data_IF_310805216757
#
_entry.id   IF_310805216757
#
_cell.length_a   1.000
_cell.length_b   1.000
_cell.length_c   1.000
_cell.angle_alpha   90.00
_cell.angle_beta   90.00
_cell.angle_gamma   90.00
#
_symmetry.space_group_name_H-M   'P 1'
#
loop_
_entity.id
_entity.type
_entity.pdbx_description
1 polymer ?
#
# COMPACT_ATOMS: atom_id res chain seq x y z
N UNK A 1 17.62 0.16 -9.17
CA UNK A 1 16.83 1.02 -9.15
C UNK A 1 17.37 1.94 -8.28
N UNK A 2 17.29 3.80 -8.73
CA UNK A 2 17.24 4.75 -7.54
C UNK A 2 15.74 5.30 -6.85
N UNK A 3 15.90 5.38 -5.78
CA UNK A 3 14.85 6.48 -5.32
C UNK A 3 14.98 7.69 -5.76
N UNK A 4 13.99 8.28 -5.78
CA UNK A 4 14.65 10.16 -5.85
C UNK A 4 13.28 10.71 -5.48
N UNK A 5 13.16 11.05 -4.16
CA UNK A 5 12.44 12.11 -3.35
C UNK A 5 12.34 13.39 -3.51
N UNK A 6 11.23 13.94 -3.11
CA UNK A 6 11.05 15.88 -3.31
C UNK A 6 10.98 15.97 -4.36
N UNK A 7 11.06 15.81 -5.61
CA UNK A 7 10.87 16.06 -6.88
C UNK A 7 9.42 16.75 -6.86
N UNK A 8 9.57 18.18 -7.36
CA UNK A 8 8.58 19.28 -7.37
C UNK A 8 7.93 19.45 -8.54
N UNK A 9 6.72 19.91 -8.96
CA UNK A 9 6.18 19.69 -10.29
C UNK A 9 4.79 20.97 -9.39
N UNK A 10 4.26 21.48 -11.04
CA UNK A 10 2.87 22.23 -10.77
C UNK A 10 1.83 21.19 -11.17
N UNK A 11 0.57 21.19 -10.55
CA UNK A 11 -0.52 20.63 -11.74
C UNK A 11 -0.48 21.07 -12.84
N UNK A 12 -1.14 19.96 -13.34
CA UNK A 12 -1.05 20.17 -14.86
C UNK A 12 -0.06 19.48 -15.72
N UNK A 13 1.32 19.12 -15.36
CA UNK A 13 2.32 18.73 -15.90
C UNK A 13 2.13 17.43 -16.79
N UNK A 14 3.04 17.52 -17.99
CA UNK A 14 2.79 15.89 -18.35
C UNK A 14 4.35 15.20 -18.02
N UNK A 15 3.83 13.54 -18.56
CA UNK A 15 4.86 12.88 -18.26
C UNK A 15 6.63 13.30 -18.18
N UNK A 16 6.42 13.94 -19.13
CA UNK A 16 7.90 14.11 -19.90
C UNK A 16 8.63 15.21 -18.69
N UNK A 17 7.96 15.89 -18.57
CA UNK A 17 8.38 16.94 -17.40
C UNK A 17 8.34 16.05 -15.96
N UNK A 18 8.03 14.88 -16.20
CA UNK A 18 8.55 14.23 -14.41
C UNK A 18 9.78 13.33 -15.03
N UNK A 19 10.26 13.12 -15.71
CA UNK A 19 11.07 12.54 -16.49
C UNK A 19 12.59 13.14 -16.69
N UNK A 20 12.44 14.57 -17.23
CA UNK A 20 13.29 16.05 -17.05
C UNK A 20 13.56 16.45 -15.96
N UNK A 21 12.41 16.58 -14.72
CA UNK A 21 13.05 16.54 -13.65
C UNK A 21 13.71 15.88 -12.88
N UNK A 22 13.60 14.09 -12.86
CA UNK A 22 14.22 13.17 -12.93
C UNK A 22 15.78 13.50 -13.30
N UNK A 23 16.03 13.59 -14.61
CA UNK A 23 17.21 13.36 -15.24
C UNK A 23 17.70 14.58 -14.69
N UNK A 24 17.54 15.99 -14.52
CA UNK A 24 18.18 16.89 -13.80
C UNK A 24 18.84 16.55 -12.41
N UNK A 25 18.12 15.77 -12.21
CA UNK A 25 18.19 15.60 -10.18
C UNK A 25 19.62 14.78 -10.47
N UNK A 26 19.37 13.50 -11.24
CA UNK A 26 20.20 12.49 -11.50
C UNK A 26 21.68 13.09 -12.07
N UNK A 27 21.27 14.43 -12.60
CA UNK A 27 22.11 14.79 -13.21
C UNK A 27 23.11 14.08 -14.66
N UNK A 28 21.66 13.77 -15.95
CA UNK A 28 21.78 12.05 -16.52
C UNK A 28 20.83 12.65 -17.82
N UNK A 29 20.88 12.21 -19.11
CA UNK A 29 20.13 12.47 -20.04
C UNK A 29 18.61 12.23 -19.94
N UNK A 30 17.67 12.19 -20.14
CA UNK A 30 16.02 11.94 -20.50
C UNK A 30 16.57 10.32 -20.70
N UNK A 31 17.36 10.27 -21.70
CA UNK A 31 17.64 8.78 -22.70
C UNK A 31 18.28 8.32 -22.16
N UNK A 32 18.90 8.25 -21.07
CA UNK A 32 19.47 7.41 -20.11
C UNK A 32 18.45 6.41 -18.79
N UNK A 33 17.10 7.03 -18.43
CA UNK A 33 16.57 6.44 -18.17
C UNK A 33 15.36 5.76 -18.86
N UNK A 34 15.45 4.33 -18.34
CA UNK A 34 14.99 2.87 -18.90
C UNK A 34 13.04 3.47 -18.73
N UNK A 35 12.89 3.69 -17.02
CA UNK A 35 11.78 3.67 -16.29
C UNK A 35 11.60 4.69 -15.56
N UNK A 36 10.42 5.19 -14.93
CA UNK A 36 9.74 5.50 -14.09
C UNK A 36 8.80 4.95 -13.00
N UNK A 37 8.92 4.37 -12.05
CA UNK A 37 7.21 4.12 -11.25
C UNK A 37 7.44 4.99 -10.23
N UNK A 38 5.91 5.94 -9.80
CA UNK A 38 5.83 6.49 -8.56
C UNK A 38 6.04 5.52 -7.84
N UNK A 39 6.25 6.41 -6.50
CA UNK A 39 6.09 5.39 -5.06
C UNK A 39 5.29 6.28 -4.46
N UNK A 40 5.79 7.17 -4.65
CA UNK A 40 4.44 8.35 -3.66
C UNK A 40 4.33 9.33 -4.54
N UNK A 41 3.16 10.07 -4.31
CA UNK A 41 2.47 11.87 -5.04
C UNK A 41 2.31 12.29 -3.78
N UNK A 42 2.03 13.24 -3.25
CA UNK A 42 1.78 14.04 -2.55
C UNK A 42 1.60 15.72 -3.08
N UNK A 43 0.46 16.05 -2.70
CA UNK A 43 0.48 17.64 -2.73
C UNK A 43 0.96 18.73 -1.46
N UNK A 44 1.57 19.61 -1.70
CA UNK A 44 2.03 20.55 -0.97
C UNK A 44 1.06 21.75 -1.19
N UNK A 45 0.29 22.42 -0.45
CA UNK A 45 -0.70 23.39 -1.47
C UNK A 45 -0.61 24.39 0.30
N UNK A 46 0.61 24.45 1.01
CA UNK A 46 0.75 25.20 2.42
C UNK A 46 1.07 26.62 1.84
N UNK A 47 1.47 26.91 0.63
CA UNK A 47 1.50 28.63 0.60
C UNK A 47 0.37 28.74 -0.97
N UNK A 48 -0.53 29.66 -0.34
CA UNK A 48 -1.15 29.84 -1.96
C UNK A 48 -0.80 31.12 -2.57
N UNK A 49 -1.15 31.23 -3.85
CA UNK A 49 -1.64 30.41 -4.61
C UNK A 49 -0.98 28.99 -5.21
N UNK A 50 0.29 28.77 -4.52
CA UNK A 50 1.79 27.94 -4.93
C UNK A 50 1.08 26.54 -4.40
N UNK A 51 0.61 25.59 -5.68
CA UNK A 51 0.26 24.09 -5.30
C UNK A 51 1.10 23.20 -5.94
N UNK A 52 2.01 22.36 -5.32
CA UNK A 52 3.19 21.50 -5.62
C UNK A 52 2.81 20.39 -5.60
N UNK A 53 2.59 19.25 -7.19
CA UNK A 53 2.71 18.01 -6.53
C UNK A 53 4.23 17.73 -5.97
N UNK A 54 4.34 16.71 -4.69
CA UNK A 54 5.80 16.28 -4.62
C UNK A 54 5.93 14.66 -4.78
N UNK A 55 6.72 14.19 -5.35
CA UNK A 55 6.71 12.86 -5.96
C UNK A 55 8.23 12.67 -5.31
N UNK A 56 7.81 10.76 -4.85
CA UNK A 56 8.73 9.76 -4.86
C UNK A 56 8.68 8.91 -5.94
N UNK A 57 9.80 8.89 -6.94
CA UNK A 57 10.10 8.28 -8.26
C UNK A 57 11.03 6.80 -7.62
N UNK A 58 11.11 5.66 -8.28
CA UNK A 58 11.65 4.94 -8.92
C UNK A 58 12.22 4.78 -9.84
N UNK A 59 13.53 5.20 -10.21
CA UNK A 59 14.00 5.57 -11.51
C UNK A 59 14.76 4.46 -11.82
N UNK A 60 14.90 3.61 -13.03
CA UNK A 60 15.86 2.26 -13.48
C UNK A 60 16.54 3.22 -14.64
N UNK A 61 17.49 3.11 -14.61
CA UNK A 61 18.81 3.25 -15.71
C UNK A 61 19.06 2.32 -16.63
N UNK A 62 19.10 3.02 -18.06
CA UNK A 62 19.51 2.29 -19.23
C UNK A 62 20.84 0.97 -18.78
N UNK A 63 21.82 1.53 -18.43
CA UNK A 63 23.21 1.37 -17.34
C UNK A 63 23.33 1.03 -16.21
N UNK A 64 23.20 -0.27 -15.57
CA UNK A 64 23.33 -0.35 -14.07
C UNK A 64 24.64 0.23 -13.47
N UNK A 65 25.29 0.29 -13.89
CA UNK A 65 26.92 0.91 -13.72
C UNK A 65 26.36 2.53 -13.65
N UNK A 66 25.70 2.71 -14.23
CA UNK A 66 25.01 4.34 -13.51
C UNK A 66 24.70 4.67 -12.42
N UNK A 67 24.05 3.46 -12.11
CA UNK A 67 23.26 3.73 -10.83
C UNK A 67 23.89 3.38 -9.67
N UNK A 68 24.75 2.59 -9.84
CA UNK A 68 25.83 2.37 -8.97
C UNK A 68 26.55 3.57 -8.42
N UNK A 69 27.51 3.92 -9.68
CA UNK A 69 27.99 5.34 -9.63
C UNK A 69 27.61 6.33 -9.02
N UNK A 70 25.95 6.69 -9.31
CA UNK A 70 24.99 7.96 -8.68
C UNK A 70 25.05 7.52 -7.23
N UNK A 71 24.50 6.20 -6.77
CA UNK A 71 24.61 6.28 -5.17
C UNK A 71 25.79 5.90 -4.42
N UNK A 72 27.04 5.67 -4.87
CA UNK A 72 27.99 5.99 -4.50
C UNK A 72 28.84 7.26 -4.10
N UNK A 73 27.99 8.36 -5.31
CA UNK A 73 28.17 9.92 -5.06
C UNK A 73 27.16 10.35 -3.67
N UNK A 74 26.33 10.06 -3.81
CA UNK A 74 24.91 10.57 -3.24
C UNK A 74 25.86 10.00 -1.53
N UNK A 75 26.32 9.05 -1.35
CA UNK A 75 26.50 8.56 -0.19
C UNK A 75 27.40 9.42 0.44
N UNK A 76 28.67 10.03 0.05
CA UNK A 76 29.56 10.74 -0.16
C UNK A 76 28.95 12.12 0.45
N UNK A 77 27.46 12.38 0.06
CA UNK A 77 27.34 13.73 0.47
C UNK A 77 26.81 13.99 1.90
N UNK A 78 27.11 14.12 2.85
CA UNK A 78 26.96 14.48 3.85
C UNK A 78 25.22 15.33 3.65
N UNK A 79 24.15 14.20 4.23
CA UNK A 79 23.00 15.33 4.54
C UNK A 79 22.11 14.98 3.54
N UNK A 80 22.27 14.26 2.40
CA UNK A 80 21.90 14.04 0.70
C UNK A 80 20.90 12.72 1.43
N UNK A 81 19.46 13.08 1.29
CA UNK A 81 18.61 12.36 1.54
C UNK A 81 17.55 12.24 0.33
N UNK A 82 17.97 12.73 -0.85
CA UNK A 82 17.05 13.11 -1.86
C UNK A 82 17.03 11.66 -2.89
N UNK A 83 17.81 11.15 -2.67
CA UNK A 83 18.79 9.95 -3.93
C UNK A 83 19.14 8.42 -3.01
N UNK A 84 18.60 7.62 -3.02
CA UNK A 84 18.87 6.53 -2.01
C UNK A 84 18.61 5.30 -3.11
N UNK A 85 19.17 4.15 -2.84
CA UNK A 85 18.60 2.43 -3.52
C UNK A 85 17.63 2.85 -2.97
N UNK A 86 16.69 2.29 -4.30
CA UNK A 86 15.29 1.97 -4.34
C UNK A 86 14.88 0.91 -2.74
N UNK A 87 14.37 0.78 -2.31
CA UNK A 87 13.59 0.16 -1.24
C UNK A 87 12.31 -0.94 -1.86
N UNK A 88 13.24 -2.25 -2.51
CA UNK A 88 12.30 -3.32 -3.32
C UNK A 88 11.98 -4.05 -2.10
N UNK A 89 12.02 -3.76 -0.64
CA UNK A 89 11.62 -4.73 0.13
C UNK A 89 10.18 -5.46 0.26
N UNK A 90 9.52 -6.33 -0.51
CA UNK A 90 8.42 -6.67 -0.25
C UNK A 90 8.33 -7.36 1.38
N UNK A 91 6.80 -7.35 1.89
CA UNK A 91 6.63 -8.31 2.74
C UNK A 91 6.60 -9.31 2.75
N UNK A 92 7.46 -10.20 3.77
CA UNK A 92 7.86 -11.51 4.07
C UNK A 92 6.71 -12.01 5.39
N UNK A 93 6.02 -13.04 5.45
CA UNK A 93 5.15 -13.66 6.34
C UNK A 93 6.58 -14.51 7.05
N UNK A 94 6.23 -13.93 8.14
CA UNK A 94 7.77 -15.06 9.29
C UNK A 94 7.43 -16.73 9.25
N UNK A 95 6.45 -17.24 9.09
CA UNK A 95 5.87 -18.71 9.04
C UNK A 95 5.93 -19.21 7.90
N UNK A 96 6.17 -20.06 8.20
CA UNK A 96 5.69 -21.42 7.11
C UNK A 96 4.64 -22.39 7.51
N UNK A 97 4.19 -23.48 6.24
CA UNK A 97 3.51 -24.84 6.62
C UNK A 97 4.73 -25.49 7.69
N UNK A 98 5.53 -26.17 7.49
CA UNK A 98 6.36 -26.57 8.31
C UNK A 98 6.99 -26.04 10.04
N UNK A 99 6.65 -25.06 10.09
CA UNK A 99 6.44 -24.52 11.70
C UNK A 99 4.99 -25.56 12.24
N UNK A 100 3.87 -25.78 11.34
CA UNK A 100 3.00 -26.59 12.20
C UNK A 100 2.69 -27.89 11.51
N UNK A 101 3.45 -28.75 11.12
CA UNK A 101 2.77 -29.90 10.51
C UNK A 101 2.95 -31.28 10.82
N UNK A 102 3.01 -30.68 12.63
CA UNK A 102 2.95 -32.27 13.63
C UNK A 102 1.38 -32.77 14.00
N UNK A 103 1.73 -33.75 14.12
CA UNK A 103 0.74 -35.08 14.81
C UNK A 103 0.40 -33.88 16.30
N UNK A 104 -1.20 -33.09 15.89
CA UNK A 104 -1.40 -32.43 16.84
C UNK A 104 -1.89 -30.85 16.39
N UNK A 105 -1.52 -31.25 14.84
CA UNK A 105 -1.89 -29.75 14.68
C UNK A 105 -3.56 -29.17 14.40
N UNK A 106 -3.75 -27.52 14.76
CA UNK A 106 -5.32 -27.31 14.98
C UNK A 106 -5.25 -25.93 14.22
N UNK A 107 -6.38 -26.14 13.27
CA UNK A 107 -6.89 -25.27 12.32
C UNK A 107 -6.78 -23.58 12.98
N UNK A 108 -5.70 -23.22 13.12
CA UNK A 108 -6.31 -21.32 13.47
C UNK A 108 -7.52 -20.88 13.21
N UNK A 109 -8.29 -20.57 14.37
CA UNK A 109 -9.70 -19.82 14.39
C UNK A 109 -9.76 -18.23 14.47
N UNK A 110 -10.52 -17.53 13.34
CA UNK A 110 -10.29 -16.06 13.50
C UNK A 110 -11.81 -15.64 14.24
N UNK A 111 -11.72 -14.98 15.02
CA UNK A 111 -13.20 -14.46 15.69
C UNK A 111 -13.60 -13.06 14.58
N UNK A 112 -14.33 -12.84 13.71
CA UNK A 112 -14.61 -11.93 12.80
C UNK A 112 -13.88 -11.62 11.59
N UNK A 113 -14.48 -11.18 10.49
CA UNK A 113 -14.10 -10.80 9.03
C UNK A 113 -14.35 -9.90 8.51
N UNK A 114 -13.79 -8.63 9.94
CA UNK A 114 -12.99 -7.12 8.96
C UNK A 114 -11.92 -7.50 9.00
N UNK A 115 -11.14 -5.83 8.63
CA UNK A 115 -10.02 -5.84 7.97
C UNK A 115 -9.04 -6.54 8.59
N UNK A 116 -8.67 -6.58 9.96
CA UNK A 116 -7.36 -7.47 10.80
C UNK A 116 -7.91 -8.82 10.21
N UNK A 117 -9.24 -9.67 10.45
CA UNK A 117 -9.75 -10.89 10.26
C UNK A 117 -9.27 -11.82 8.81
N UNK A 118 -9.72 -10.57 7.76
CA UNK A 118 -9.43 -10.85 6.84
C UNK A 118 -7.68 -10.49 6.45
N UNK A 119 -7.08 -9.79 6.56
CA UNK A 119 -5.66 -10.32 6.33
C UNK A 119 -5.13 -11.27 7.42
N UNK A 120 -5.28 -11.56 8.59
CA UNK A 120 -4.82 -12.86 8.86
C UNK A 120 -5.25 -13.56 8.61
N UNK A 121 -6.37 -14.27 7.88
CA UNK A 121 -7.25 -14.94 7.36
C UNK A 121 -6.41 -15.64 6.08
N UNK A 122 -6.47 -14.26 5.22
CA UNK A 122 -5.17 -14.38 4.28
C UNK A 122 -3.99 -14.83 4.07
N UNK A 123 -3.17 -14.56 5.05
CA UNK A 123 -1.58 -14.57 5.18
C UNK A 123 -1.89 -15.95 5.62
N UNK A 124 -2.55 -16.72 6.91
CA UNK A 124 -2.46 -18.00 7.13
C UNK A 124 -2.74 -18.99 6.04
N UNK A 125 -3.72 -18.63 5.44
CA UNK A 125 -4.88 -19.48 4.46
C UNK A 125 -2.99 -19.27 3.29
N UNK A 126 -2.69 -18.29 3.01
CA UNK A 126 -1.01 -18.25 1.70
C UNK A 126 0.24 -19.14 2.57
N UNK A 127 -0.31 -19.46 3.81
CA UNK A 127 1.10 -20.39 3.91
C UNK A 127 0.28 -21.86 4.63
N UNK A 128 -0.88 -21.93 3.97
CA UNK A 128 -1.29 -23.48 3.91
C UNK A 128 -2.01 -23.75 5.43
N UNK A 129 -1.99 -23.01 6.74
CA UNK A 129 -2.68 -23.01 7.39
C UNK A 129 -4.22 -23.00 7.53
N UNK A 130 -4.81 -23.19 6.51
CA UNK A 130 -5.81 -23.66 6.17
C UNK A 130 -7.18 -22.98 7.67
N UNK A 131 -6.99 -21.59 8.14
CA UNK A 131 -7.77 -20.77 9.05
C UNK A 131 -9.05 -21.05 8.63
N UNK A 132 -10.09 -21.41 9.87
CA UNK A 132 -11.22 -21.19 10.22
C UNK A 132 -11.73 -19.71 10.36
N UNK A 133 -12.80 -18.74 9.97
CA UNK A 133 -12.98 -17.67 10.10
C UNK A 133 -14.49 -17.55 10.43
N UNK A 134 -14.57 -16.90 11.38
CA UNK A 134 -16.13 -16.80 12.32
C UNK A 134 -16.37 -15.76 11.70
N UNK A 135 -17.53 -15.01 11.37
CA UNK A 135 -18.29 -13.58 11.39
C UNK A 135 -19.63 -14.22 12.03
N UNK A 136 -20.06 -13.20 13.07
CA UNK A 136 -21.31 -12.69 13.98
C UNK A 136 -22.61 -12.23 12.52
N UNK A 137 -22.11 -11.68 12.05
CA UNK A 137 -22.98 -11.00 10.95
C UNK A 137 -23.24 -11.43 9.60
N UNK A 138 -23.61 -10.57 9.07
CA UNK A 138 -24.03 -11.32 7.39
C UNK A 138 -23.11 -10.97 6.36
N UNK A 139 -22.71 -12.21 5.32
CA UNK A 139 -22.51 -12.01 4.11
C UNK A 139 -22.80 -10.54 3.36
N UNK A 140 -21.97 -9.89 3.06
CA UNK A 140 -21.71 -8.16 2.73
C UNK A 140 -23.10 -7.91 1.59
N UNK A 141 -23.74 -8.73 0.73
CA UNK A 141 -25.04 -8.47 -0.19
C UNK A 141 -26.17 -8.35 0.81
N UNK A 142 -26.54 -9.13 1.68
CA UNK A 142 -27.82 -9.02 2.65
C UNK A 142 -27.30 -8.13 3.69
N UNK A 143 -26.22 -8.07 4.36
CA UNK A 143 -25.50 -6.99 5.24
C UNK A 143 -25.81 -5.04 4.84
N UNK A 144 -25.71 -5.39 3.41
CA UNK A 144 -26.24 -3.87 2.63
C UNK A 144 -28.02 -3.68 3.17
N UNK A 145 -28.74 -4.66 2.65
CA UNK A 145 -30.29 -4.77 2.60
C UNK A 145 -30.69 -4.60 3.68
N UNK A 146 -30.01 -5.04 5.41
CA UNK A 146 -29.94 -5.00 6.69
C UNK A 146 -30.03 -3.57 6.99
N UNK A 147 -28.30 -3.16 6.46
CA UNK A 147 -28.27 -1.38 6.68
C UNK A 147 -29.40 -0.47 5.89
N UNK A 148 -29.24 -0.72 4.76
CA UNK A 148 -30.41 0.35 4.18
C UNK A 148 -31.47 0.20 4.94
N UNK A 149 -32.46 -1.00 5.33
CA UNK A 149 -33.59 -0.58 6.04
C UNK A 149 -33.54 0.06 7.54
N UNK A 150 -32.03 -0.31 8.26
CA UNK A 150 -32.12 0.29 9.53
C UNK A 150 -32.11 2.11 9.31
N UNK A 151 -31.11 2.46 8.14
CA UNK A 151 -31.07 3.64 8.10
C UNK A 151 -32.60 4.31 7.28
N UNK A 152 -33.30 3.22 6.64
CA UNK A 152 -35.14 3.91 6.28
C UNK A 152 -35.78 3.78 7.33
N UNK A 153 -35.43 2.85 7.97
CA UNK A 153 -36.85 2.49 9.25
C UNK A 153 -36.54 2.83 10.91
N UNK A 154 -35.21 3.07 10.86
CA UNK A 154 -34.81 2.79 12.36
C UNK A 154 -34.48 1.39 13.18
N UNK A 155 -35.20 0.51 12.08
CA UNK A 155 -34.91 -0.88 12.70
C UNK A 155 -34.04 -1.44 12.77
N UNK A 156 -33.32 -1.19 14.28
CA UNK A 156 -31.69 -2.07 14.22
C UNK A 156 -31.74 -3.85 14.50
N UNK A 157 -30.88 -4.49 13.47
CA UNK A 157 -30.62 -5.92 13.32
C UNK A 157 -29.05 -5.89 14.26
N UNK A 158 -29.58 -6.15 15.99
CA UNK A 158 -28.03 -6.34 16.37
C UNK A 158 -27.42 -7.28 15.80
N UNK A 159 -26.96 -8.34 15.02
CA UNK A 159 -26.69 -9.29 14.42
C UNK A 159 -26.02 -8.53 13.09
N UNK A 160 -26.60 -7.80 12.79
CA UNK A 160 -25.79 -7.18 11.13
C UNK A 160 -26.45 -6.21 11.08
N UNK A 161 -25.16 -5.16 10.98
CA UNK A 161 -25.58 -3.80 10.75
C UNK A 161 -23.96 -2.83 10.35
N UNK A 162 -24.16 -1.92 10.52
CA UNK A 162 -22.81 -0.84 10.46
C UNK A 162 -21.60 -1.47 10.90
N UNK A 163 -21.83 -2.03 11.83
CA UNK A 163 -20.73 -2.59 12.60
C UNK A 163 -20.24 -4.16 12.27
N UNK A 164 -21.08 -4.86 12.28
CA UNK A 164 -21.27 -6.56 12.37
C UNK A 164 -21.78 -6.84 10.96
N UNK A 165 -21.03 -8.21 10.36
CA UNK A 165 -20.81 -8.70 9.12
C UNK A 165 -19.47 -8.49 8.68
N UNK A 166 -19.82 -9.31 6.91
CA UNK A 166 -18.47 -8.89 6.33
C UNK A 166 -17.80 -7.60 6.10
N UNK A 167 -16.69 -7.61 5.93
CA UNK A 167 -15.77 -6.93 5.66
C UNK A 167 -15.68 -5.56 7.31
N UNK A 168 -16.74 -5.75 8.34
CA UNK A 168 -16.80 -5.49 9.30
C UNK A 168 -17.09 -4.02 9.47
N UNK A 169 -16.39 -3.02 10.26
CA UNK A 169 -16.55 -1.15 10.53
C UNK A 169 -16.03 -0.78 9.04
N UNK A 170 -15.38 -1.66 8.69
CA UNK A 170 -14.45 -0.94 7.18
C UNK A 170 -15.75 -0.57 6.37
N UNK A 171 -16.45 -1.61 5.83
CA UNK A 171 -17.33 -1.76 4.58
C UNK A 171 -18.36 -0.62 4.53
N UNK A 172 -18.91 0.08 5.30
CA UNK A 172 -19.44 1.24 5.42
C UNK A 172 -18.78 2.70 5.55
N UNK A 173 -17.70 2.81 5.69
CA UNK A 173 -16.62 3.55 5.57
C UNK A 173 -16.12 4.63 4.44
N UNK A 174 -15.80 5.63 4.66
CA UNK A 174 -15.02 5.59 3.57
C UNK A 174 -13.77 5.70 2.81
N UNK A 175 -13.30 4.62 3.34
CA UNK A 175 -11.92 3.95 3.24
C UNK A 175 -10.64 4.80 3.33
N UNK A 176 -10.79 5.54 3.90
CA UNK A 176 -9.75 6.23 4.39
C UNK A 176 -8.40 5.40 5.07
N UNK A 177 -7.54 5.18 4.86
CA UNK A 177 -6.19 4.54 4.64
C UNK A 177 -5.24 5.83 5.85
N UNK A 178 -4.81 5.16 7.13
CA UNK A 178 -3.81 5.95 7.76
C UNK A 178 -2.29 5.79 7.43
N UNK A 179 -1.91 6.97 7.46
CA UNK A 179 0.06 7.16 7.42
C UNK A 179 0.62 6.47 8.25
N UNK A 180 0.46 4.79 7.63
CA UNK A 180 2.13 4.02 8.37
C UNK A 180 3.05 4.41 7.97
N UNK A 181 3.82 5.63 8.02
CA UNK A 181 5.31 5.97 7.74
C UNK A 181 6.29 5.21 8.53
N UNK A 182 5.94 4.56 9.30
CA UNK A 182 6.96 3.72 10.22
C UNK A 182 7.07 2.52 10.41
N UNK A 183 6.42 1.58 9.30
CA UNK A 183 6.31 0.24 8.84
C UNK A 183 7.18 -0.50 7.97
N UNK A 184 8.22 -0.79 9.08
CA UNK A 184 9.45 -1.01 8.55
C UNK A 184 9.42 -2.50 8.27
N UNK A 185 8.55 -3.56 8.39
CA UNK A 185 8.27 -4.27 8.34
C UNK A 185 6.94 -4.79 6.65
N UNK A 186 7.00 -3.32 6.11
CA UNK A 186 6.40 -3.60 4.81
C UNK A 186 5.06 -3.88 4.43
N UNK A 187 4.36 -3.94 5.70
CA UNK A 187 2.67 -4.87 5.93
C UNK A 187 2.03 -4.16 5.46
N UNK A 188 2.10 -2.42 5.30
CA UNK A 188 0.96 -1.65 4.58
C UNK A 188 1.45 -1.99 3.29
N UNK A 189 2.48 -1.61 2.85
CA UNK A 189 2.98 -2.36 1.50
C UNK A 189 1.91 -3.09 0.52
N UNK A 190 1.81 -4.28 1.22
CA UNK A 190 1.35 -5.81 1.24
C UNK A 190 -0.06 -5.34 1.71
N UNK A 191 -0.59 -5.36 2.01
CA UNK A 191 -2.08 -4.72 2.24
C UNK A 191 -3.22 -3.92 1.48
N UNK A 192 -1.65 -2.72 1.17
CA UNK A 192 -2.44 -1.65 -0.19
C UNK A 192 -2.40 -2.86 -1.92
N UNK A 193 -0.92 -3.20 -1.99
CA UNK A 193 -0.79 -3.96 -2.85
C UNK A 193 -2.09 -5.05 -3.23
N UNK A 194 -2.69 -6.03 -2.39
CA UNK A 194 -3.44 -7.11 -1.94
C UNK A 194 -4.84 -6.30 -2.22
N UNK A 195 -5.19 -5.15 -1.38
CA UNK A 195 -6.33 -4.19 -2.21
C UNK A 195 -6.60 -3.84 -3.58
N UNK A 196 -5.23 -3.83 -4.43
CA UNK A 196 -5.25 -3.53 -5.84
C UNK A 196 -5.70 -4.78 -6.73
N UNK A 197 -4.83 -5.86 -6.25
CA UNK A 197 -5.27 -7.12 -6.58
C UNK A 197 -6.50 -7.48 -6.51
N UNK A 198 -7.05 -7.18 -5.38
CA UNK A 198 -9.01 -7.25 -5.47
C UNK A 198 -9.28 -6.25 -5.92
N UNK A 199 -9.28 -5.40 -7.04
CA UNK A 199 -9.64 -4.58 -7.63
C UNK A 199 -10.00 -3.18 -6.69
N UNK A 200 -9.30 -2.76 -6.00
CA UNK A 200 -9.59 -1.38 -5.48
C UNK A 200 -8.32 -0.65 -6.58
N UNK A 201 -8.60 0.53 -6.33
CA UNK A 201 -7.99 1.80 -7.39
C UNK A 201 -6.48 2.01 -6.80
N UNK A 202 -6.00 1.56 -7.81
CA UNK A 202 -4.28 1.77 -8.30
C UNK A 202 -3.78 3.09 -7.53
N UNK A 203 -4.20 4.24 -7.63
CA UNK A 203 -4.03 5.39 -8.04
C UNK A 203 -3.77 6.40 -6.55
#
# INVERSE_FOLDING_TARGET
MLRINNIRLRPGHDERALYNAVAKQLHKDIHDIAAITIARRSIDARRHPDIFYIYSVNAELKKKKDEQAILARAAKRRGQTDITAADEAEYVFPLTQDDFTGAGYKRPVIAGFGPAGMFAGLMLARCGLKPIILERGQAVEERQKTVEEFWASGRLDTESNVQFGEGGAGTFSDGKLNTSVKDAGHRMKEVLKTFADMGADES
#
